data_IF_391054310007
#
_entry.id   IF_391054310007
#
_cell.length_a   1.000
_cell.length_b   1.000
_cell.length_c   1.000
_cell.angle_alpha   90.00
_cell.angle_beta   90.00
_cell.angle_gamma   90.00
#
_symmetry.space_group_name_H-M   'P 1'
#
loop_
_entity.id
_entity.type
_entity.pdbx_description
1 polymer ?
#
# COMPACT_ATOMS: atom_id res chain seq x y z
N UNK A 1 27.32 -64.68 14.18
CA UNK A 1 28.37 -63.71 13.69
C UNK A 1 28.08 -62.50 14.28
N UNK A 2 29.25 -61.32 14.75
CA UNK A 2 28.95 -60.03 15.21
C UNK A 2 28.17 -59.99 16.45
N UNK A 3 29.00 -59.35 17.16
CA UNK A 3 28.93 -58.74 18.81
C UNK A 3 28.61 -57.45 18.93
N UNK A 4 27.58 -56.88 19.58
CA UNK A 4 27.64 -55.83 20.38
C UNK A 4 29.04 -55.56 21.30
N UNK A 5 29.26 -54.09 21.58
CA UNK A 5 29.42 -53.54 22.41
C UNK A 5 30.52 -52.46 22.80
N UNK A 6 30.29 -51.43 22.80
CA UNK A 6 30.79 -50.59 23.76
C UNK A 6 32.36 -49.43 23.29
N UNK A 7 31.74 -48.41 23.76
CA UNK A 7 32.49 -47.60 24.28
C UNK A 7 33.59 -46.24 22.83
N UNK A 8 34.31 -45.12 23.66
CA UNK A 8 34.54 -43.98 24.59
C UNK A 8 34.64 -43.16 24.17
N UNK A 9 33.85 -42.11 24.98
CA UNK A 9 33.82 -40.78 24.68
C UNK A 9 35.03 -40.13 25.48
N UNK A 10 35.92 -39.26 24.91
CA UNK A 10 37.40 -39.05 25.39
C UNK A 10 37.56 -37.84 25.33
N UNK A 11 36.75 -37.10 26.56
CA UNK A 11 36.42 -35.46 26.57
C UNK A 11 38.64 -34.78 26.62
N UNK A 12 39.02 -34.19 25.63
CA UNK A 12 40.04 -33.93 25.81
C UNK A 12 40.32 -32.66 26.18
N UNK A 13 40.24 -31.88 27.35
CA UNK A 13 41.05 -31.15 27.94
C UNK A 13 42.23 -30.54 27.02
N UNK A 14 42.45 -29.49 26.24
CA UNK A 14 43.49 -28.69 25.69
C UNK A 14 43.13 -27.07 25.92
N UNK A 15 43.75 -26.83 26.84
CA UNK A 15 44.39 -25.54 26.98
C UNK A 15 45.06 -25.07 25.66
N UNK A 16 44.86 -23.76 24.96
CA UNK A 16 45.78 -23.57 24.12
C UNK A 16 45.52 -22.11 24.04
N UNK A 17 46.08 -21.13 24.70
CA UNK A 17 46.72 -20.15 23.88
C UNK A 17 47.16 -19.66 22.67
N UNK A 18 46.60 -19.68 21.88
CA UNK A 18 46.57 -19.29 20.00
C UNK A 18 46.76 -17.57 20.13
N UNK A 19 48.14 -17.04 20.07
CA UNK A 19 48.47 -16.06 19.37
C UNK A 19 48.53 -16.27 17.72
N UNK A 20 47.59 -15.20 17.76
CA UNK A 20 47.32 -15.58 16.29
C UNK A 20 47.96 -13.97 15.23
N UNK A 21 48.89 -13.87 15.29
CA UNK A 21 49.24 -12.62 13.72
C UNK A 21 48.74 -13.07 12.94
N UNK A 22 47.90 -12.09 12.09
CA UNK A 22 46.91 -12.30 10.90
C UNK A 22 46.96 -10.86 10.49
N UNK A 23 47.41 -10.56 9.17
CA UNK A 23 47.82 -9.76 8.62
C UNK A 23 46.38 -8.55 8.60
N UNK A 24 46.42 -6.99 7.95
CA UNK A 24 45.44 -6.24 7.93
C UNK A 24 44.82 -6.02 6.48
N UNK A 25 43.39 -6.17 6.63
CA UNK A 25 42.29 -6.44 5.45
C UNK A 25 41.12 -5.51 6.49
N UNK A 26 40.91 -4.01 6.23
CA UNK A 26 39.66 -3.71 6.15
C UNK A 26 38.13 -4.61 6.89
N UNK A 27 38.22 -3.31 8.04
CA UNK A 27 36.96 -3.38 8.11
C UNK A 27 36.74 -1.49 8.51
N UNK A 28 35.98 -1.03 7.75
CA UNK A 28 35.44 1.11 7.38
C UNK A 28 35.07 0.86 8.29
N UNK A 29 35.92 1.66 9.24
CA UNK A 29 35.51 2.63 10.16
C UNK A 29 34.99 3.98 9.97
N UNK A 30 32.93 3.77 9.92
CA UNK A 30 32.62 4.74 9.54
C UNK A 30 32.40 5.87 10.91
N UNK A 31 33.24 6.34 11.69
CA UNK A 31 33.68 7.16 12.45
C UNK A 31 34.55 8.48 12.49
N UNK A 32 34.25 9.29 12.20
CA UNK A 32 35.27 10.33 11.34
C UNK A 32 35.58 11.18 12.86
N UNK A 33 36.58 10.79 13.54
CA UNK A 33 37.27 11.06 15.08
C UNK A 33 38.26 12.08 14.25
N UNK A 34 38.16 13.23 15.13
CA UNK A 34 39.17 14.32 14.81
C UNK A 34 39.89 14.44 16.20
N UNK A 35 41.18 14.35 16.22
CA UNK A 35 41.93 14.42 17.14
C UNK A 35 42.95 16.11 16.92
N UNK A 36 43.07 16.79 17.87
CA UNK A 36 43.79 17.91 18.53
C UNK A 36 44.04 17.78 19.71
N UNK A 37 45.93 18.57 20.03
CA UNK A 37 46.84 18.46 20.97
C UNK A 37 46.60 16.66 21.93
N UNK A 38 46.54 15.60 21.47
CA UNK A 38 46.21 14.84 21.95
C UNK A 38 45.09 13.90 22.65
N UNK A 39 44.16 14.77 22.34
CA UNK A 39 43.04 14.76 22.59
C UNK A 39 42.02 14.04 21.43
N UNK A 40 41.34 13.26 21.51
CA UNK A 40 40.08 12.52 19.95
C UNK A 40 38.91 12.94 20.38
N UNK A 41 38.00 13.65 19.89
CA UNK A 41 36.69 13.05 20.09
C UNK A 41 36.36 12.86 18.59
N UNK A 42 34.97 12.22 18.72
CA UNK A 42 34.05 11.63 17.82
C UNK A 42 33.21 13.11 17.01
N UNK A 43 33.64 13.57 15.70
CA UNK A 43 33.02 14.24 15.01
C UNK A 43 31.16 14.97 14.89
N UNK A 44 30.61 15.59 15.67
CA UNK A 44 29.26 15.85 15.72
C UNK A 44 28.61 15.21 14.42
N UNK A 45 27.96 13.96 13.84
CA UNK A 45 27.67 13.93 12.55
C UNK A 45 27.55 15.08 11.77
N UNK A 46 27.57 15.52 10.83
CA UNK A 46 27.36 16.47 9.78
C UNK A 46 25.81 15.97 8.85
N UNK A 47 24.25 16.41 9.53
CA UNK A 47 23.71 15.83 9.21
C UNK A 47 22.90 16.43 7.97
N UNK A 48 23.79 15.87 7.21
CA UNK A 48 23.49 15.87 5.37
C UNK A 48 21.91 15.70 5.42
N UNK A 49 21.74 16.72 4.54
CA UNK A 49 20.64 16.32 3.64
C UNK A 49 18.93 16.56 4.08
N UNK A 50 18.54 17.84 4.88
CA UNK A 50 16.91 17.99 4.64
C UNK A 50 16.57 18.14 3.37
N UNK A 51 16.01 17.17 2.33
CA UNK A 51 14.86 17.26 1.66
C UNK A 51 13.85 18.25 2.13
N UNK A 52 13.15 18.96 1.69
CA UNK A 52 11.78 19.32 2.05
C UNK A 52 10.76 18.51 1.99
N UNK A 53 10.81 18.30 3.63
CA UNK A 53 9.60 17.41 3.20
C UNK A 53 8.29 18.00 2.84
N UNK A 54 8.19 17.75 1.54
CA UNK A 54 6.91 17.74 0.88
C UNK A 54 5.91 16.71 1.48
N UNK A 55 5.27 17.35 2.33
CA UNK A 55 3.72 16.15 2.63
C UNK A 55 3.73 14.69 2.36
N UNK A 56 4.72 13.75 2.84
CA UNK A 56 4.39 12.66 2.36
C UNK A 56 2.62 12.30 3.12
N UNK A 57 2.77 11.58 1.62
CA UNK A 57 1.06 11.05 1.75
C UNK A 57 1.03 9.98 2.42
N UNK A 58 0.52 10.51 4.11
CA UNK A 58 -0.02 9.25 4.96
C UNK A 58 -0.52 7.76 4.09
N UNK A 59 0.89 7.06 4.33
CA UNK A 59 0.35 5.38 3.36
C UNK A 59 -1.12 5.61 4.05
N UNK A 60 -2.38 5.87 3.31
CA UNK A 60 -3.14 4.80 3.64
C UNK A 60 -3.18 3.33 3.77
N UNK A 61 -3.57 3.41 4.89
CA UNK A 61 -3.50 1.61 5.31
C UNK A 61 -4.28 0.78 4.63
N UNK A 62 -5.64 1.61 4.27
CA UNK A 62 -6.69 0.99 3.14
C UNK A 62 -6.53 0.98 2.24
N UNK A 63 -5.64 1.75 1.19
CA UNK A 63 -5.26 1.70 -0.08
C UNK A 63 -6.55 2.58 -0.57
N UNK A 64 -7.45 3.20 -0.05
CA UNK A 64 -9.30 3.52 -0.92
C UNK A 64 -8.67 5.46 -0.88
N UNK A 65 -7.72 5.28 -1.09
CA UNK A 65 -7.18 6.74 -1.68
C UNK A 65 -6.30 6.42 -2.59
N UNK A 66 -7.07 7.18 -3.74
CA UNK A 66 -6.07 7.50 -5.06
C UNK A 66 -5.68 8.88 -4.92
N UNK A 67 -4.66 9.48 -5.75
CA UNK A 67 -4.16 10.69 -5.45
C UNK A 67 -5.38 12.22 -5.52
N UNK A 68 -6.08 11.74 -6.36
CA UNK A 68 -7.66 12.99 -6.18
C UNK A 68 -8.59 12.36 -5.61
N UNK A 69 -9.15 10.83 -5.54
CA UNK A 69 -10.20 10.43 -4.65
C UNK A 69 -10.28 9.67 -3.40
N UNK A 70 -11.34 9.87 -2.61
CA UNK A 70 -10.83 9.25 -1.61
C UNK A 70 -12.65 8.37 -1.52
N UNK A 71 -12.34 7.27 -1.10
CA UNK A 71 -13.80 6.01 -0.76
C UNK A 71 -13.85 6.07 0.70
N UNK A 72 -15.22 5.94 1.14
CA UNK A 72 -15.25 5.80 2.51
C UNK A 72 -16.92 5.20 2.29
N UNK A 73 -17.06 4.10 3.43
CA UNK A 73 -18.34 3.37 3.67
C UNK A 73 -19.49 4.31 3.96
N UNK A 74 -20.68 4.53 3.73
CA UNK A 74 -21.73 5.66 3.72
C UNK A 74 -22.14 5.15 5.73
N UNK A 75 -22.13 4.07 5.97
CA UNK A 75 -22.04 3.81 7.01
C UNK A 75 -21.18 4.67 8.08
N UNK A 76 -20.06 5.03 7.54
CA UNK A 76 -18.67 5.20 8.95
C UNK A 76 -18.81 6.78 8.54
N UNK A 77 -19.65 7.39 8.03
CA UNK A 77 -19.50 9.20 7.45
C UNK A 77 -21.14 9.94 7.64
N UNK A 78 -21.12 10.75 8.33
CA UNK A 78 -22.17 11.65 8.20
C UNK A 78 -22.62 12.93 7.00
N UNK A 79 -23.50 12.69 6.24
CA UNK A 79 -23.12 13.06 4.61
C UNK A 79 -24.07 14.34 4.99
N UNK A 80 -23.81 15.64 4.64
CA UNK A 80 -24.18 16.57 3.93
C UNK A 80 -24.87 16.71 2.60
N UNK A 81 -24.97 17.65 1.79
CA UNK A 81 -25.50 17.37 0.60
C UNK A 81 -25.14 16.65 -0.28
N UNK A 82 -24.91 15.58 -0.97
CA UNK A 82 -24.74 14.88 -1.76
C UNK A 82 -25.59 14.30 -2.83
N UNK A 83 -24.77 14.17 -4.08
CA UNK A 83 -25.64 13.40 -5.33
C UNK A 83 -25.45 11.74 -4.90
N UNK A 84 -26.80 11.20 -5.57
CA UNK A 84 -27.01 9.46 -5.06
C UNK A 84 -26.97 8.77 -6.49
N UNK A 85 -26.21 7.45 -6.51
CA UNK A 85 -26.55 6.77 -7.75
C UNK A 85 -26.80 5.02 -7.11
N UNK A 86 -27.18 4.95 -7.62
CA UNK A 86 -27.62 3.28 -7.41
C UNK A 86 -27.32 2.50 -8.66
N UNK A 87 -26.02 1.51 -8.30
CA UNK A 87 -25.13 0.75 -8.85
C UNK A 87 -25.86 -0.34 -9.10
N UNK A 88 -26.02 -1.19 -7.50
CA UNK A 88 -26.97 -2.53 -7.13
C UNK A 88 -27.89 -2.95 -8.19
N UNK A 89 -27.70 -4.26 -8.31
CA UNK A 89 -28.33 -5.16 -9.02
C UNK A 89 -29.28 -5.77 -8.26
N UNK A 90 -28.78 -6.14 -7.11
CA UNK A 90 -29.57 -7.20 -6.43
C UNK A 90 -29.18 -6.44 -4.45
N UNK A 91 -30.04 -7.17 -3.74
CA UNK A 91 -29.72 -6.99 -3.07
C UNK A 91 -28.83 -7.98 -1.78
N UNK A 92 -28.03 -7.81 -1.42
CA UNK A 92 -27.45 -6.69 -0.22
C UNK A 92 -27.19 -5.81 -1.22
N UNK A 93 -27.68 -4.29 -0.31
CA UNK A 93 -26.41 -3.14 -1.24
C UNK A 93 -26.03 -2.53 -0.11
N UNK A 94 -24.22 -2.17 -0.01
CA UNK A 94 -23.45 -1.41 0.98
C UNK A 94 -23.38 0.10 -0.56
N UNK A 95 -23.22 1.22 0.19
CA UNK A 95 -23.36 2.31 0.02
C UNK A 95 -21.65 2.81 0.37
N UNK A 96 -20.89 3.01 -1.25
CA UNK A 96 -19.91 4.37 -0.78
C UNK A 96 -19.92 5.62 -0.76
N UNK A 97 -19.13 6.05 -0.30
CA UNK A 97 -19.16 7.66 -1.07
C UNK A 97 -17.57 7.79 -1.59
N UNK A 98 -17.85 8.26 -2.50
CA UNK A 98 -17.24 8.97 -2.98
C UNK A 98 -16.42 10.50 -2.37
N UNK A 99 -15.45 11.09 -2.34
CA UNK A 99 -14.85 12.56 -1.68
C UNK A 99 -13.51 13.21 -2.98
N UNK A 100 -13.79 14.30 -3.40
CA UNK A 100 -12.87 14.73 -3.79
C UNK A 100 -12.43 15.89 -3.33
N UNK A 101 -10.98 16.06 -3.06
CA UNK A 101 -10.48 17.75 -2.42
C UNK A 101 -10.23 18.47 -3.60
N UNK A 102 -10.53 18.41 -4.49
CA UNK A 102 -10.91 19.33 -5.67
C UNK A 102 -11.50 19.04 -6.88
N UNK A 103 -12.34 19.55 -7.55
CA UNK A 103 -13.02 19.22 -8.70
C UNK A 103 -12.50 18.03 -9.50
N UNK A 104 -13.14 17.20 -9.73
CA UNK A 104 -12.23 15.89 -10.75
C UNK A 104 -13.42 16.24 -11.51
N UNK A 105 -13.13 16.03 -13.36
CA UNK A 105 -13.51 15.51 -14.72
C UNK A 105 -13.79 14.58 -14.65
N UNK A 106 -14.89 14.05 -15.50
CA UNK A 106 -15.45 13.01 -16.05
C UNK A 106 -15.36 11.46 -15.11
N UNK A 107 -15.61 12.02 -13.97
CA UNK A 107 -16.03 10.85 -12.85
C UNK A 107 -17.16 10.02 -13.46
N UNK A 108 -16.62 8.43 -13.66
CA UNK A 108 -17.43 7.34 -13.46
C UNK A 108 -17.86 6.35 -12.61
N UNK A 109 -18.83 6.08 -12.46
CA UNK A 109 -18.94 4.13 -11.77
C UNK A 109 -18.99 3.78 -13.05
N UNK A 110 -18.25 2.32 -12.89
CA UNK A 110 -18.22 1.02 -13.69
C UNK A 110 -18.53 -0.24 -12.59
N UNK A 111 -19.48 -1.14 -13.93
CA UNK A 111 -19.20 -2.46 -13.27
C UNK A 111 -18.10 -3.28 -14.31
N UNK A 112 -17.72 -3.97 -13.35
CA UNK A 112 -16.52 -4.95 -13.97
C UNK A 112 -17.20 -6.22 -14.09
N UNK A 113 -16.28 -6.77 -15.15
CA UNK A 113 -16.72 -8.46 -15.41
C UNK A 113 -15.02 -9.26 -15.50
N UNK A 114 -14.83 -9.75 -14.77
CA UNK A 114 -13.73 -10.88 -14.83
C UNK A 114 -13.42 -11.45 -15.80
N UNK A 115 -12.24 -11.19 -16.95
CA UNK A 115 -12.30 -11.69 -17.70
C UNK A 115 -11.17 -12.70 -18.11
N UNK A 116 -9.82 -12.52 -17.24
CA UNK A 116 -8.66 -13.16 -17.05
C UNK A 116 -7.64 -12.85 -15.75
N UNK A 117 -6.49 -13.95 -16.07
CA UNK A 117 -5.63 -12.84 -14.99
C UNK A 117 -4.51 -12.80 -15.96
N UNK A 118 -3.52 -11.41 -15.83
CA UNK A 118 -2.23 -11.32 -16.69
C UNK A 118 -1.20 -12.27 -16.09
N UNK A 119 0.03 -12.43 -16.96
CA UNK A 119 1.31 -13.62 -16.42
C UNK A 119 1.50 -12.38 -15.44
N UNK A 120 1.54 -11.63 -14.63
CA UNK A 120 2.30 -11.00 -13.54
C UNK A 120 0.85 -11.11 -12.53
N UNK A 121 -0.05 -12.34 -12.71
CA UNK A 121 -1.08 -12.21 -11.68
C UNK A 121 -2.31 -11.41 -11.19
N UNK A 122 -2.20 -10.14 -12.60
CA UNK A 122 -3.30 -9.33 -11.59
C UNK A 122 -4.39 -9.19 -12.93
N UNK A 123 -6.08 -9.36 -11.93
CA UNK A 123 -6.87 -9.53 -12.24
C UNK A 123 -7.28 -8.42 -13.70
N UNK A 124 -7.84 -8.65 -14.49
CA UNK A 124 -8.17 -8.49 -16.18
C UNK A 124 -9.69 -8.40 -16.16
N UNK A 125 -10.40 -6.75 -16.39
CA UNK A 125 -11.64 -7.05 -16.15
C UNK A 125 -12.28 -6.25 -17.59
N UNK A 126 -13.48 -6.91 -18.37
CA UNK A 126 -14.02 -5.85 -19.25
C UNK A 126 -14.77 -4.99 -18.38
N UNK A 127 -14.73 -3.63 -19.07
CA UNK A 127 -15.18 -2.44 -18.24
C UNK A 127 -16.49 -2.16 -18.92
N UNK A 128 -17.28 -1.89 -18.19
CA UNK A 128 -18.89 -0.88 -18.74
C UNK A 128 -19.29 0.14 -17.83
N UNK A 129 -19.45 0.95 -18.60
CA UNK A 129 -19.45 2.47 -17.92
C UNK A 129 -21.15 2.53 -16.87
N UNK A 130 -21.46 2.57 -15.96
CA UNK A 130 -23.23 2.76 -15.11
C UNK A 130 -23.59 4.03 -15.34
N UNK A 131 -22.30 4.94 -14.77
CA UNK A 131 -22.74 7.00 -14.69
C UNK A 131 -21.56 7.68 -15.18
N UNK A 132 -22.09 8.32 -15.31
CA UNK A 132 -21.42 9.42 -15.54
C UNK A 132 -21.42 10.82 -14.73
N UNK A 133 -20.44 11.75 -14.36
CA UNK A 133 -20.49 12.82 -13.47
C UNK A 133 -19.70 13.67 -14.08
N UNK A 134 -20.19 14.82 -15.04
CA UNK A 134 -19.29 15.87 -15.61
C UNK A 134 -18.21 16.72 -14.71
N UNK A 135 -18.14 16.65 -13.44
CA UNK A 135 -17.54 17.14 -12.48
C UNK A 135 -17.79 16.69 -10.77
N UNK A 136 -16.97 15.79 -10.61
CA UNK A 136 -17.10 15.29 -8.87
C UNK A 136 -16.59 16.82 -8.18
N UNK A 137 -17.37 17.23 -7.48
CA UNK A 137 -16.97 18.68 -6.68
C UNK A 137 -16.79 18.37 -4.98
N UNK A 138 -15.60 18.82 -4.17
CA UNK A 138 -15.69 18.75 -2.81
C UNK A 138 -16.68 19.07 -2.09
N UNK A 139 -17.77 19.23 -2.49
CA UNK A 139 -18.66 20.20 -1.71
C UNK A 139 -20.02 19.62 -1.98
N UNK A 140 -20.02 18.83 -3.11
CA UNK A 140 -20.97 17.42 -2.85
C UNK A 140 -20.61 16.28 -3.41
N UNK A 141 -20.12 15.63 -2.34
CA UNK A 141 -19.78 14.25 -2.69
C UNK A 141 -21.02 13.37 -3.64
N UNK A 142 -20.56 11.90 -4.13
CA UNK A 142 -21.39 11.15 -4.79
C UNK A 142 -21.50 10.20 -3.71
N UNK A 143 -22.52 9.49 -3.36
CA UNK A 143 -23.19 8.29 -2.96
C UNK A 143 -23.10 7.39 -3.99
N UNK A 144 -22.76 6.26 -3.57
CA UNK A 144 -23.04 5.20 -4.77
C UNK A 144 -23.40 3.82 -3.67
N UNK A 145 -24.61 2.98 -3.91
CA UNK A 145 -25.02 2.09 -3.70
C UNK A 145 -24.50 0.75 -4.60
N UNK A 146 -24.01 0.07 -4.10
CA UNK A 146 -22.69 -1.27 -4.87
C UNK A 146 -23.80 -2.67 -4.20
N UNK A 147 -23.83 -3.52 -4.86
CA UNK A 147 -23.66 -5.11 -4.99
C UNK A 147 -22.53 -5.61 -4.77
N UNK A 148 -21.80 -6.26 -3.45
CA UNK A 148 -21.06 -6.70 -3.81
C UNK A 148 -20.95 -7.81 -3.72
N UNK A 149 -20.35 -9.10 -4.92
CA UNK A 149 -20.36 -10.47 -4.81
C UNK A 149 -19.25 -10.99 -5.26
N UNK A 150 -19.23 -12.35 -4.06
CA UNK A 150 -17.93 -12.75 -4.17
C UNK A 150 -16.54 -12.29 -3.75
N UNK A 151 -14.97 -13.07 -4.19
CA UNK A 151 -14.08 -12.36 -4.24
C UNK A 151 -13.51 -11.66 -5.02
N UNK A 152 -14.21 -11.57 -6.38
CA UNK A 152 -13.94 -11.18 -7.48
C UNK A 152 -14.50 -9.41 -7.86
N UNK A 153 -13.69 -8.43 -7.89
CA UNK A 153 -14.25 -7.54 -8.02
C UNK A 153 -15.24 -7.33 -9.31
N UNK A 154 -16.68 -6.60 -8.72
CA UNK A 154 -17.17 -6.16 -9.89
C UNK A 154 -17.66 -4.84 -9.91
N UNK A 155 -17.27 -4.26 -9.10
CA UNK A 155 -17.55 -2.49 -9.39
C UNK A 155 -16.13 -1.63 -9.27
N UNK A 156 -16.00 -0.65 -9.88
CA UNK A 156 -15.33 0.08 -10.26
C UNK A 156 -15.35 1.87 -10.48
N UNK A 157 -14.39 2.62 -10.17
CA UNK A 157 -14.62 3.97 -10.80
C UNK A 157 -13.21 4.42 -11.89
N UNK A 158 -14.17 5.67 -12.47
CA UNK A 158 -12.96 5.99 -13.37
C UNK A 158 -13.04 7.60 -13.50
N UNK A 159 -11.84 7.93 -13.73
CA UNK A 159 -11.76 9.69 -14.03
C UNK A 159 -10.40 10.49 -14.56
N UNK A 160 -10.74 11.32 -15.05
CA UNK A 160 -9.60 12.03 -16.11
C UNK A 160 -8.87 12.77 -14.55
N UNK A 161 -7.31 12.27 -14.34
CA UNK A 161 -6.68 13.48 -13.98
C UNK A 161 -6.07 14.63 -13.94
N UNK A 162 -5.55 15.36 -13.19
CA UNK A 162 -4.96 16.79 -13.60
C UNK A 162 -4.05 17.12 -14.37
N UNK A 163 -3.10 15.44 -15.12
CA UNK A 163 -2.76 15.65 -16.73
C UNK A 163 -3.22 15.26 -17.81
N UNK A 164 -4.52 14.79 -17.59
CA UNK A 164 -5.60 14.47 -19.10
C UNK A 164 -5.68 13.20 -18.70
N UNK A 165 -4.86 12.26 -18.24
CA UNK A 165 -4.62 10.68 -18.29
C UNK A 165 -6.20 9.99 -17.64
N UNK A 166 -6.74 9.32 -18.51
CA UNK A 166 -7.92 8.56 -17.70
C UNK A 166 -7.41 7.72 -16.46
N UNK A 167 -7.88 7.64 -15.77
CA UNK A 167 -7.14 6.29 -14.26
C UNK A 167 -8.57 5.49 -14.27
N UNK A 168 -8.45 4.29 -13.89
CA UNK A 168 -9.53 3.51 -13.22
C UNK A 168 -9.12 2.57 -12.37
N UNK A 169 -10.01 2.57 -11.80
CA UNK A 169 -9.75 1.77 -10.59
C UNK A 169 -10.71 0.41 -10.25
N UNK A 170 -10.84 -0.58 -9.90
CA UNK A 170 -11.48 -1.45 -8.86
C UNK A 170 -11.84 -1.12 -7.50
N UNK A 171 -12.73 -1.49 -6.83
CA UNK A 171 -13.19 -1.44 -5.32
C UNK A 171 -13.68 -2.73 -4.76
N UNK A 172 -12.70 -2.94 -4.17
CA UNK A 172 -13.43 -3.94 -3.17
C UNK A 172 -12.82 -4.27 -1.67
N UNK A 173 -14.01 -5.11 -0.83
CA UNK A 173 -13.93 -4.98 0.46
C UNK A 173 -13.09 -6.12 0.58
N UNK A 174 -11.90 -5.41 1.84
CA UNK A 174 -11.27 -6.50 2.63
C UNK A 174 -11.96 -7.29 3.56
N UNK A 175 -11.40 -8.59 2.95
CA UNK A 175 -11.91 -9.84 4.01
C UNK A 175 -11.55 -10.00 4.84
N UNK A 176 -10.33 -9.49 5.43
CA UNK A 176 -9.15 -9.75 6.67
C UNK A 176 -10.06 -8.57 7.82
N UNK A 177 -11.21 -7.75 7.11
CA UNK A 177 -11.28 -6.23 8.31
C UNK A 177 -12.50 -5.52 7.69
N UNK A 178 -13.23 -5.72 6.30
CA UNK A 178 -14.48 -5.24 6.09
C UNK A 178 -13.93 -3.91 5.31
N UNK A 179 -12.65 -3.55 5.37
CA UNK A 179 -12.37 -2.25 4.57
C UNK A 179 -12.69 -1.82 3.29
N UNK A 180 -12.99 -1.22 2.69
CA UNK A 180 -12.76 -0.57 1.56
C UNK A 180 -11.34 -0.55 0.55
N UNK A 181 -11.24 -1.46 -0.28
CA UNK A 181 -10.06 -0.76 -0.67
C UNK A 181 -9.72 -0.31 -2.33
N UNK A 182 -9.50 0.08 -3.06
CA UNK A 182 -9.16 0.80 -4.62
C UNK A 182 -7.72 0.08 -4.93
N UNK A 183 -7.96 -0.59 -6.12
CA UNK A 183 -6.96 -0.96 -7.05
C UNK A 183 -6.94 -0.69 -8.47
N UNK A 184 -5.61 -0.32 -9.22
CA UNK A 184 -5.39 -0.01 -10.26
C UNK A 184 -5.85 -1.08 -11.31
N UNK A 185 -6.74 -0.48 -12.11
CA UNK A 185 -6.71 -1.98 -13.82
C UNK A 185 -5.59 -1.47 -14.70
#
# INVERSE_FOLDING_TARGET
MKRIATGIITVALLTGLSVCSAEPGSARDDADVICRDGVCELAPAASADREPEGLAATANPYQNAVPDVEGRWARDVNLGPHDEFVAATSDPQAGVVFFAGNPIRNFKVLALEFKDMSPAGKPLFNVRELYTKDVLRPERPLLVKFSFFGSIPNNGFSYTDPKGKTRQYYISESGKDGSLLFGEL
#
